data_IF_477650389498
#
_entry.id   IF_477650389498
#
_cell.length_a   1.000
_cell.length_b   1.000
_cell.length_c   1.000
_cell.angle_alpha   90.00
_cell.angle_beta   90.00
_cell.angle_gamma   90.00
#
_symmetry.space_group_name_H-M   'P 1'
#
loop_
_entity.id
_entity.type
_entity.pdbx_description
1 polymer ?
#
# COMPACT_ATOMS: atom_id res chain seq x y z
N UNK A 1 -3.05 33.12 9.63
CA UNK A 1 -3.55 32.42 8.27
C UNK A 1 -2.78 32.44 6.73
N UNK A 2 -1.69 33.30 6.64
CA UNK A 2 -0.80 33.13 5.17
C UNK A 2 0.11 32.42 5.80
N UNK A 3 0.59 31.83 6.60
CA UNK A 3 2.07 30.81 6.82
C UNK A 3 1.27 29.74 6.14
N UNK A 4 0.23 29.10 6.86
CA UNK A 4 -0.07 28.09 6.71
C UNK A 4 -0.87 27.91 5.29
N UNK A 5 -1.20 28.51 4.53
CA UNK A 5 -1.21 28.65 3.03
C UNK A 5 0.20 28.57 2.38
N UNK A 6 0.88 29.24 2.64
CA UNK A 6 2.29 28.95 1.72
C UNK A 6 2.87 27.79 1.87
N UNK A 7 2.76 27.51 3.10
CA UNK A 7 3.22 25.56 3.42
C UNK A 7 2.09 24.54 2.42
N UNK A 8 1.02 24.53 2.86
CA UNK A 8 0.19 23.73 1.72
C UNK A 8 0.75 24.06 -0.06
N UNK A 9 1.03 25.13 0.09
CA UNK A 9 1.16 25.39 -1.86
C UNK A 9 2.51 24.61 -2.03
N UNK A 10 3.48 24.79 -0.99
CA UNK A 10 4.81 24.27 -0.94
C UNK A 10 4.55 22.65 -1.13
N UNK A 11 3.75 22.37 -0.04
CA UNK A 11 3.48 20.73 -0.02
C UNK A 11 2.59 20.24 -1.47
N UNK A 12 1.81 21.14 -1.88
CA UNK A 12 1.16 20.51 -3.14
C UNK A 12 2.22 20.43 -4.56
N UNK A 13 3.05 21.85 -4.41
CA UNK A 13 3.92 22.25 -5.38
C UNK A 13 4.59 20.77 -5.58
N UNK A 14 5.25 20.11 -4.35
CA UNK A 14 5.71 18.96 -4.37
C UNK A 14 5.30 17.68 -4.26
N UNK A 15 4.10 17.56 -4.37
CA UNK A 15 3.55 16.12 -4.77
C UNK A 15 3.07 16.58 -6.81
N UNK A 16 2.65 17.46 -7.43
CA UNK A 16 2.94 18.01 -8.44
C UNK A 16 4.07 17.41 -8.87
N UNK A 17 5.23 17.65 -8.67
CA UNK A 17 6.76 17.19 -8.85
C UNK A 17 6.60 15.46 -8.62
N UNK A 18 6.11 15.29 -7.59
CA UNK A 18 6.63 13.66 -7.39
C UNK A 18 5.40 12.95 -8.36
N UNK A 19 4.02 13.18 -8.88
CA UNK A 19 3.60 12.80 -9.76
C UNK A 19 4.38 13.05 -11.16
N UNK A 20 5.04 14.02 -11.66
CA UNK A 20 5.49 14.94 -12.91
C UNK A 20 6.47 13.78 -13.13
N UNK A 21 7.30 13.74 -12.22
CA UNK A 21 8.69 13.01 -11.92
C UNK A 21 8.19 11.22 -12.28
N UNK A 22 7.30 10.40 -11.64
CA UNK A 22 6.77 9.03 -11.75
C UNK A 22 6.69 8.96 -13.35
N UNK A 23 5.18 9.89 -13.76
CA UNK A 23 5.35 10.01 -15.29
C UNK A 23 6.26 9.99 -16.20
N UNK A 24 6.98 10.77 -16.24
CA UNK A 24 8.59 10.96 -16.90
C UNK A 24 9.19 9.42 -16.82
N UNK A 25 9.44 8.76 -15.78
CA UNK A 25 10.26 7.79 -15.26
C UNK A 25 9.14 6.52 -16.07
N UNK A 26 7.88 6.27 -15.34
CA UNK A 26 7.10 5.52 -16.20
C UNK A 26 6.78 5.75 -18.30
N UNK A 27 7.57 6.59 -18.59
CA UNK A 27 7.42 6.63 -20.20
C UNK A 27 8.67 6.45 -20.24
N UNK A 28 9.84 6.84 -19.77
CA UNK A 28 10.76 6.21 -20.24
C UNK A 28 10.89 4.60 -19.99
N UNK A 29 10.42 3.80 -19.23
CA UNK A 29 10.02 2.61 -18.34
C UNK A 29 9.51 1.77 -20.22
N UNK A 30 8.33 2.79 -20.60
CA UNK A 30 7.87 2.33 -21.65
C UNK A 30 8.62 2.05 -22.96
N UNK A 31 8.76 3.41 -23.23
CA UNK A 31 10.04 3.69 -24.20
C UNK A 31 11.24 2.64 -24.18
N UNK A 32 11.80 2.04 -23.51
CA UNK A 32 12.58 0.99 -22.85
C UNK A 32 12.13 -0.73 -23.28
N UNK A 33 11.04 -0.56 -23.12
CA UNK A 33 10.12 -1.62 -23.10
C UNK A 33 10.78 -2.34 -22.01
N UNK A 34 11.11 -1.78 -20.93
CA UNK A 34 10.73 -2.66 -19.61
C UNK A 34 9.93 -2.54 -19.60
N UNK A 35 8.45 -2.67 -19.63
CA UNK A 35 7.18 -2.80 -18.90
C UNK A 35 6.88 -4.52 -19.39
N UNK A 36 7.59 -4.79 -20.97
CA UNK A 36 7.34 -6.10 -21.15
C UNK A 36 8.37 -7.05 -20.62
N UNK A 37 9.45 -6.33 -20.38
CA UNK A 37 10.41 -7.04 -19.73
C UNK A 37 10.00 -7.62 -18.44
N UNK A 38 8.98 -6.71 -17.57
CA UNK A 38 8.53 -7.16 -16.15
C UNK A 38 7.83 -7.95 -16.44
N UNK A 39 6.14 -7.79 -17.53
CA UNK A 39 5.63 -8.89 -17.87
C UNK A 39 5.73 -10.21 -18.33
N UNK A 40 6.57 -10.15 -18.79
CA UNK A 40 7.49 -11.32 -19.47
C UNK A 40 8.17 -11.57 -17.91
N UNK A 41 8.75 -11.36 -16.92
CA UNK A 41 9.50 -12.03 -15.73
C UNK A 41 8.26 -12.36 -15.04
N UNK A 42 6.88 -12.01 -14.85
CA UNK A 42 5.68 -12.05 -13.67
C UNK A 42 4.99 -13.42 -14.40
N UNK A 43 5.11 -13.36 -16.12
CA UNK A 43 4.54 -14.56 -16.32
C UNK A 43 5.12 -15.65 -16.67
N UNK A 44 6.64 -15.43 -16.66
CA UNK A 44 7.42 -16.73 -16.25
C UNK A 44 7.17 -17.34 -15.24
N UNK A 45 6.71 -16.55 -13.69
CA UNK A 45 6.60 -16.69 -12.57
C UNK A 45 5.83 -17.95 -12.12
N UNK A 46 4.40 -17.56 -13.16
CA UNK A 46 3.64 -18.45 -13.05
C UNK A 46 3.10 -19.51 -13.86
N UNK A 47 4.10 -19.88 -15.03
CA UNK A 47 4.65 -21.07 -15.58
C UNK A 47 5.41 -21.75 -14.23
N UNK A 48 6.32 -21.31 -13.76
CA UNK A 48 6.86 -22.25 -12.64
C UNK A 48 5.98 -22.67 -11.27
N UNK A 49 4.95 -21.82 -11.22
CA UNK A 49 3.79 -22.52 -10.29
C UNK A 49 3.04 -24.02 -11.11
N UNK A 50 2.76 -23.36 -12.41
CA UNK A 50 2.18 -24.73 -13.19
C UNK A 50 2.90 -25.73 -12.93
N UNK A 51 4.81 -25.94 -13.46
CA UNK A 51 4.79 -27.17 -13.74
C UNK A 51 5.39 -27.61 -12.20
N UNK A 52 4.84 -26.40 -10.80
CA UNK A 52 5.27 -27.00 -9.80
C UNK A 52 3.93 -28.01 -9.32
N UNK A 53 2.79 -27.69 -10.05
CA UNK A 53 1.60 -27.96 -9.64
C UNK A 53 1.58 -29.56 -10.13
N UNK A 54 2.06 -29.45 -11.29
CA UNK A 54 1.98 -30.79 -12.03
C UNK A 54 2.89 -31.52 -11.97
N UNK A 55 3.99 -31.25 -11.38
CA UNK A 55 5.29 -32.02 -10.88
C UNK A 55 4.46 -32.92 -9.50
N UNK A 56 3.73 -32.03 -8.85
CA UNK A 56 2.98 -32.31 -7.57
C UNK A 56 1.65 -33.70 -8.23
N UNK A 57 1.05 -33.39 -9.02
CA UNK A 57 0.54 -34.58 -9.55
C UNK A 57 0.96 -35.91 -10.25
N UNK A 58 1.94 -35.47 -11.02
CA UNK A 58 2.92 -36.76 -11.52
C UNK A 58 3.41 -37.80 -10.45
N UNK A 59 3.68 -37.06 -9.34
CA UNK A 59 4.76 -37.70 -8.27
C UNK A 59 3.49 -38.24 -7.52
N UNK A 60 2.57 -38.17 -7.12
CA UNK A 60 1.18 -38.75 -6.54
C UNK A 60 0.70 -39.95 -7.63
N UNK A 61 0.14 -39.41 -8.84
CA UNK A 61 0.05 -40.35 -10.06
C UNK A 61 0.89 -41.22 -10.24
N UNK A 62 2.29 -41.27 -9.97
CA UNK A 62 3.14 -42.49 -10.70
C UNK A 62 3.68 -43.56 -8.89
N UNK A 63 2.88 -42.42 -7.96
CA UNK A 63 2.33 -43.88 -6.72
C UNK A 63 1.30 -44.84 -6.69
N UNK A 64 0.28 -44.11 -7.28
CA UNK A 64 -0.60 -44.48 -7.46
C UNK A 64 -0.39 -46.04 -8.72
N UNK A 65 0.14 -45.44 -9.85
CA UNK A 65 0.71 -46.97 -10.33
C UNK A 65 1.32 -48.14 -9.87
N UNK A 66 2.27 -47.15 -8.94
CA UNK A 66 3.27 -48.35 -8.81
C UNK A 66 2.39 -49.34 -7.33
N UNK A 67 1.41 -48.33 -6.96
CA UNK A 67 0.51 -49.27 -5.85
C UNK A 67 -0.27 -50.14 -6.21
N UNK A 68 -1.10 -49.81 -7.82
CA UNK A 68 -1.95 -50.62 -8.42
C UNK A 68 -1.49 -51.60 -9.16
N UNK A 69 0.06 -51.47 -9.98
CA UNK A 69 1.44 -52.86 -10.31
C UNK A 69 1.52 -53.76 -9.00
N UNK A 70 1.27 -53.08 -7.86
CA UNK A 70 2.21 -54.44 -6.86
C UNK A 70 0.72 -55.38 -6.46
N UNK A 71 -0.15 -54.51 -6.16
CA UNK A 71 -1.63 -54.85 -6.00
C UNK A 71 -2.15 -56.11 -7.16
N UNK A 72 -2.26 -55.61 -8.64
CA UNK A 72 -2.57 -56.83 -9.49
C UNK A 72 -1.03 -57.66 -9.59
N UNK A 73 0.15 -57.78 -9.77
CA UNK A 73 1.36 -58.62 -9.87
C UNK A 73 1.88 -58.41 -8.56
N UNK A 74 1.25 -59.42 -7.71
CA UNK A 74 1.12 -60.62 -6.40
C UNK A 74 2.48 -61.17 -6.13
N UNK A 75 3.54 -61.22 -7.64
CA UNK A 75 4.65 -61.61 -7.37
C UNK A 75 5.89 -61.33 -7.36
N UNK A 76 5.65 -59.81 -7.90
CA UNK A 76 7.03 -58.83 -7.89
C UNK A 76 7.05 -58.51 -6.34
N UNK A 77 8.32 -58.88 -5.96
CA UNK A 77 8.68 -58.88 -4.48
C UNK A 77 9.43 -57.22 -4.22
N UNK A 78 9.00 -56.42 -4.85
CA UNK A 78 9.56 -55.12 -5.00
C UNK A 78 8.80 -53.87 -3.30
N UNK A 79 9.81 -54.41 -2.69
CA UNK A 79 9.62 -52.79 -1.44
C UNK A 79 8.61 -51.67 -1.83
N UNK A 80 8.34 -51.21 -1.90
CA UNK A 80 7.39 -49.93 -2.29
C UNK A 80 7.99 -48.62 -1.15
N UNK A 81 8.16 -48.85 0.04
CA UNK A 81 8.92 -48.46 0.63
C UNK A 81 9.70 -47.00 0.72
N UNK A 82 11.14 -47.47 -0.35
CA UNK A 82 11.47 -46.70 -0.60
C UNK A 82 11.31 -46.00 -1.63
N UNK A 83 10.14 -46.17 -2.55
CA UNK A 83 9.74 -45.34 -3.73
C UNK A 83 8.78 -43.82 -3.03
N UNK A 84 8.08 -44.47 -1.83
CA UNK A 84 7.41 -43.90 -0.75
C UNK A 84 8.33 -42.38 -0.05
N UNK A 85 9.16 -43.62 -0.23
CA UNK A 85 10.31 -42.14 1.17
C UNK A 85 11.30 -41.17 0.24
N UNK A 86 11.60 -41.92 -1.51
CA UNK A 86 12.19 -40.97 -2.82
C UNK A 86 10.70 -39.93 -3.06
N UNK A 87 9.37 -40.12 -2.97
CA UNK A 87 8.40 -39.63 -3.39
C UNK A 87 8.21 -38.45 -2.26
N UNK A 88 7.92 -38.81 -0.79
CA UNK A 88 8.04 -37.49 0.35
C UNK A 88 9.27 -36.93 0.32
N UNK A 89 10.58 -37.08 -0.38
CA UNK A 89 11.40 -36.27 0.12
C UNK A 89 11.48 -34.96 -1.31
N UNK A 90 11.32 -35.94 -2.56
CA UNK A 90 10.98 -35.24 -3.61
C UNK A 90 9.30 -33.84 -3.53
N UNK A 91 8.51 -34.54 -2.67
CA UNK A 91 6.99 -33.93 -2.32
C UNK A 91 7.40 -32.54 -1.71
N UNK A 92 8.69 -32.66 -0.58
CA UNK A 92 9.13 -31.47 0.12
C UNK A 92 9.16 -30.05 -0.47
N UNK A 93 9.78 -30.51 -2.04
CA UNK A 93 10.20 -29.58 -2.63
C UNK A 93 9.26 -28.38 -3.19
N UNK A 94 8.51 -28.96 -4.10
CA UNK A 94 6.71 -27.71 -4.75
C UNK A 94 6.18 -27.50 -3.22
N UNK A 95 6.25 -28.16 -1.98
CA UNK A 95 5.60 -27.46 -0.77
C UNK A 95 6.40 -26.47 -0.21
N UNK A 96 7.81 -26.77 0.09
CA UNK A 96 8.19 -25.55 0.63
C UNK A 96 8.80 -24.51 -0.09
N UNK A 97 8.25 -24.71 -2.11
CA UNK A 97 8.13 -23.40 -2.72
C UNK A 97 6.75 -22.87 -2.69
N UNK A 98 5.66 -23.19 -2.29
CA UNK A 98 4.72 -22.83 -2.25
C UNK A 98 4.19 -21.91 -0.75
N UNK A 99 5.22 -22.64 0.21
CA UNK A 99 4.91 -22.19 1.61
C UNK A 99 5.64 -20.90 1.66
N UNK A 100 7.02 -20.85 0.80
CA UNK A 100 7.86 -19.74 0.33
C UNK A 100 7.09 -18.69 -0.15
N UNK A 101 6.48 -18.96 -1.40
CA UNK A 101 5.70 -18.26 -1.99
C UNK A 101 4.72 -17.17 -1.04
N UNK A 102 3.98 -18.37 -0.29
CA UNK A 102 2.66 -18.06 0.70
C UNK A 102 3.12 -16.55 2.14
N UNK A 103 4.46 -17.10 2.22
CA UNK A 103 4.95 -16.00 2.98
C UNK A 103 5.87 -14.90 2.46
N UNK A 104 6.64 -14.93 0.94
CA UNK A 104 7.14 -13.50 0.25
C UNK A 104 5.73 -12.51 -0.10
N UNK A 105 5.83 -11.56 0.57
CA UNK A 105 5.02 -10.53 -0.07
C UNK A 105 5.41 -10.34 -1.37
N UNK A 106 4.77 -10.17 -2.53
CA UNK A 106 4.85 -9.87 -4.02
C UNK A 106 5.40 -8.87 -3.47
N UNK A 107 6.74 -8.91 -4.12
CA UNK A 107 7.91 -7.86 -4.73
C UNK A 107 7.05 -6.88 -5.39
N UNK A 108 6.75 -5.91 -5.39
CA UNK A 108 6.04 -4.95 -6.22
C UNK A 108 6.96 -4.38 -7.32
N UNK A 109 6.92 -4.66 -8.75
CA UNK A 109 7.87 -4.56 -9.43
C UNK A 109 7.93 -2.54 -9.53
N UNK A 110 9.41 -2.44 -9.93
CA UNK A 110 9.34 -1.16 -9.98
C UNK A 110 8.39 -0.32 -11.04
N UNK A 111 8.16 -0.61 -11.44
CA UNK A 111 6.45 -0.09 -12.56
C UNK A 111 5.55 -0.11 -11.56
N UNK A 112 5.08 -0.89 -10.87
CA UNK A 112 3.92 -1.11 -9.47
C UNK A 112 4.07 -0.04 -8.72
N UNK A 113 5.43 0.07 -8.09
CA UNK A 113 5.93 1.08 -7.09
C UNK A 113 5.53 2.52 -7.83
N UNK A 114 5.61 2.78 -8.79
CA UNK A 114 5.56 4.40 -9.42
C UNK A 114 4.33 4.49 -10.05
N UNK A 115 3.80 3.39 -10.54
CA UNK A 115 2.16 3.94 -10.89
C UNK A 115 1.68 4.23 -8.75
N UNK A 116 1.70 3.08 -8.20
CA UNK A 116 0.65 3.16 -6.80
C UNK A 116 0.88 4.73 -6.29
N UNK A 117 2.35 4.85 -6.20
CA UNK A 117 2.67 6.45 -5.90
C UNK A 117 1.80 7.79 -6.58
N UNK A 118 2.22 7.16 -7.68
CA UNK A 118 1.76 8.47 -8.53
C UNK A 118 0.05 8.56 -8.57
N UNK A 119 -0.81 7.23 -8.54
CA UNK A 119 -1.75 7.54 -8.17
C UNK A 119 -2.32 7.83 -6.48
N UNK A 120 -1.58 7.30 -5.61
CA UNK A 120 -1.72 8.23 -4.38
C UNK A 120 -1.41 9.42 -4.06
N UNK A 121 -0.19 10.10 -5.00
CA UNK A 121 -0.31 11.28 -5.21
C UNK A 121 -1.58 12.50 -5.15
N UNK A 122 -1.94 12.06 -6.66
CA UNK A 122 -2.95 12.29 -7.56
C UNK A 122 -4.25 12.22 -6.48
N UNK A 123 -4.58 11.38 -5.81
CA UNK A 123 -5.46 10.90 -4.41
C UNK A 123 -5.30 11.92 -3.58
N UNK A 124 -4.78 12.36 -2.95
CA UNK A 124 -4.34 12.90 -1.39
C UNK A 124 -4.02 14.97 -2.47
N UNK A 125 -3.62 14.93 -3.08
CA UNK A 125 -3.88 16.31 -4.08
C UNK A 125 -5.59 16.42 -3.81
N UNK A 126 -6.25 15.86 -4.83
CA UNK A 126 -7.50 15.78 -5.30
C UNK A 126 -8.28 15.53 -3.99
N UNK A 127 -8.48 14.87 -3.12
CA UNK A 127 -9.15 14.60 -2.47
C UNK A 127 -8.78 15.24 -0.71
N UNK A 128 -7.87 15.75 -0.66
CA UNK A 128 -7.34 16.39 0.56
C UNK A 128 -6.86 18.56 0.98
N UNK A 129 -5.61 18.28 -0.23
CA UNK A 129 -4.53 19.62 -0.31
C UNK A 129 -5.39 20.10 -1.09
N UNK A 130 -6.20 19.76 -1.99
CA UNK A 130 -6.94 21.04 -2.89
C UNK A 130 -8.13 21.44 -2.08
N UNK A 131 -9.06 20.60 -1.43
CA UNK A 131 -9.89 21.08 -0.88
C UNK A 131 -9.70 21.85 0.64
N UNK A 132 -8.79 21.34 1.25
CA UNK A 132 -8.35 21.80 2.18
C UNK A 132 -7.84 23.59 2.06
N UNK A 133 -6.84 23.39 0.91
CA UNK A 133 -6.27 25.05 0.69
C UNK A 133 -7.73 25.74 0.46
N UNK A 134 -8.87 25.55 -0.69
CA UNK A 134 -9.70 26.31 -0.98
C UNK A 134 -10.82 26.30 0.60
N UNK A 135 -10.86 25.21 1.74
CA UNK A 135 -11.80 26.07 2.86
C UNK A 135 -10.99 26.68 3.72
N UNK A 136 -9.72 26.73 3.56
CA UNK A 136 -9.17 27.71 4.57
C UNK A 136 -9.08 29.21 3.99
N UNK A 137 -8.65 29.29 2.48
CA UNK A 137 -9.20 30.60 1.85
C UNK A 137 -10.73 31.16 1.92
N UNK A 138 -11.75 30.14 2.05
CA UNK A 138 -12.81 30.81 1.59
C UNK A 138 -13.32 31.21 3.48
N UNK A 139 -12.70 30.26 4.57
CA UNK A 139 -13.25 30.11 5.81
C UNK A 139 -14.16 29.07 6.01
N UNK A 140 -14.65 28.00 5.01
CA UNK A 140 -15.59 27.45 5.00
C UNK A 140 -15.69 25.99 5.99
N UNK A 141 -16.08 26.72 7.13
CA UNK A 141 -16.06 25.39 8.61
C UNK A 141 -16.89 24.08 8.28
N UNK A 142 -17.76 23.84 7.65
CA UNK A 142 -18.66 22.68 6.72
C UNK A 142 -17.57 21.78 6.14
N UNK A 143 -17.20 22.73 5.02
CA UNK A 143 -15.98 22.36 4.08
C UNK A 143 -14.68 21.11 5.28
N UNK A 144 -14.67 22.11 6.25
CA UNK A 144 -13.59 21.39 6.55
C UNK A 144 -14.02 20.14 7.38
N UNK A 145 -15.24 19.83 8.30
CA UNK A 145 -15.67 18.87 8.72
C UNK A 145 -15.91 17.78 7.37
N UNK A 146 -16.51 18.16 6.29
CA UNK A 146 -16.65 17.55 5.30
C UNK A 146 -15.10 16.44 4.92
N UNK A 147 -14.02 17.40 5.02
CA UNK A 147 -12.64 17.02 4.87
C UNK A 147 -12.20 15.84 6.01
N UNK A 148 -12.83 16.52 7.56
CA UNK A 148 -12.31 15.40 8.15
C UNK A 148 -13.28 13.92 8.34
N UNK A 149 -14.58 14.34 7.90
CA UNK A 149 -15.40 12.88 7.63
C UNK A 149 -14.55 12.25 6.35
N UNK A 150 -14.01 12.69 5.47
CA UNK A 150 -13.48 12.00 4.17
C UNK A 150 -12.25 11.24 5.14
N UNK A 151 -11.71 11.77 5.69
CA UNK A 151 -10.58 11.40 6.16
C UNK A 151 -10.77 10.22 7.04
N UNK A 152 -11.65 10.12 7.41
CA UNK A 152 -12.07 8.56 8.59
C UNK A 152 -12.74 7.81 7.82
N UNK A 153 -13.33 7.87 7.05
CA UNK A 153 -14.30 6.48 5.84
C UNK A 153 -14.01 6.72 4.61
N UNK A 154 -13.20 7.38 4.25
CA UNK A 154 -12.36 6.77 3.02
C UNK A 154 -11.11 6.21 2.90
N UNK A 155 -11.27 4.72 2.54
CA UNK A 155 -10.22 3.76 2.60
C UNK A 155 -9.21 4.23 1.74
N UNK A 156 -9.32 4.64 0.80
CA UNK A 156 -8.55 5.32 -0.42
C UNK A 156 -7.80 6.47 -0.24
N UNK A 157 -7.93 7.30 0.92
CA UNK A 157 -7.50 8.33 0.99
C UNK A 157 -6.69 8.20 2.07
N UNK A 158 -6.74 6.83 3.05
CA UNK A 158 -6.02 6.92 4.16
C UNK A 158 -5.11 5.73 3.67
N UNK A 159 -5.14 5.14 3.01
CA UNK A 159 -3.94 3.91 2.35
C UNK A 159 -3.19 5.00 0.88
N UNK A 160 -3.67 6.31 0.41
CA UNK A 160 -2.80 6.80 -0.28
C UNK A 160 -1.89 7.98 0.51
N UNK A 161 -2.46 8.63 1.74
CA UNK A 161 -1.63 8.97 3.04
C UNK A 161 -0.63 7.71 3.66
N UNK A 162 -0.72 6.92 3.91
CA UNK A 162 -0.02 5.96 3.72
C UNK A 162 1.19 5.76 3.41
N UNK A 163 1.07 5.76 2.20
CA UNK A 163 2.12 5.45 0.73
C UNK A 163 2.95 6.16 0.73
N UNK A 164 1.96 7.44 0.59
CA UNK A 164 2.80 8.82 0.66
C UNK A 164 3.91 9.26 2.09
N UNK A 165 3.40 8.52 3.02
CA UNK A 165 3.78 8.91 4.27
C UNK A 165 4.02 10.27 4.82
N UNK A 166 2.35 10.98 4.63
CA UNK A 166 1.81 12.10 4.84
C UNK A 166 1.43 12.36 6.86
N UNK A 167 0.83 11.09 7.30
CA UNK A 167 0.74 10.95 8.90
C UNK A 167 -0.58 9.82 8.51
N UNK A 168 -1.27 9.61 9.65
CA UNK A 168 -2.75 8.98 10.38
C UNK A 168 -3.81 9.44 9.20
N UNK A 169 -4.40 9.28 8.84
CA UNK A 169 -5.53 9.70 8.37
C UNK A 169 -6.63 10.41 9.58
N UNK A 170 -7.07 9.35 10.55
CA UNK A 170 -7.85 9.64 11.43
C UNK A 170 -6.74 10.66 12.41
N UNK A 171 -5.77 10.61 12.74
CA UNK A 171 -4.99 12.36 13.64
C UNK A 171 -5.32 13.60 13.01
N UNK A 172 -4.74 13.22 11.85
CA UNK A 172 -5.57 14.34 10.54
C UNK A 172 -6.72 15.12 10.56
N UNK A 173 -7.89 13.81 10.38
CA UNK A 173 -9.28 14.27 10.54
C UNK A 173 -9.96 14.73 12.12
N UNK A 174 -8.73 14.31 13.06
CA UNK A 174 -9.32 15.08 14.16
C UNK A 174 -8.55 16.66 14.38
N UNK A 175 -7.13 16.79 13.79
CA UNK A 175 -6.79 18.07 14.31
C UNK A 175 -7.80 18.83 13.15
N UNK A 176 -8.25 18.29 11.97
CA UNK A 176 -9.70 19.34 11.53
C UNK A 176 -10.91 19.33 12.23
N UNK A 177 -11.32 18.70 13.61
CA UNK A 177 -12.02 18.70 13.87
C UNK A 177 -11.99 19.99 15.08
N UNK A 178 -10.65 19.64 15.54
CA UNK A 178 -10.06 20.41 17.09
C UNK A 178 -10.05 22.11 16.23
N UNK A 179 -9.73 21.93 15.33
CA UNK A 179 -9.28 23.31 14.66
C UNK A 179 -10.91 23.94 14.34
N UNK A 180 -11.81 23.12 13.72
CA UNK A 180 -12.77 24.01 14.04
C UNK A 180 -13.87 23.82 15.05
N UNK A 181 -13.69 23.35 16.18
CA UNK A 181 -14.38 23.51 17.30
C UNK A 181 -13.40 24.07 18.34
N UNK A 182 -12.64 24.51 17.60
CA UNK A 182 -11.52 25.22 18.18
C UNK A 182 -12.14 26.58 20.05
N UNK A 183 -11.50 26.18 20.81
CA UNK A 183 -12.39 26.83 22.24
C UNK A 183 -11.14 26.41 23.16
N UNK A 184 -11.00 27.32 24.52
CA UNK A 184 -9.66 27.51 25.06
C UNK A 184 -9.91 25.88 26.26
N UNK A 185 -11.31 25.71 26.34
CA UNK A 185 -10.88 24.29 27.13
C UNK A 185 -10.46 23.00 26.66
N UNK A 186 -10.53 23.14 24.65
CA UNK A 186 -9.07 22.23 24.15
C UNK A 186 -7.90 22.64 23.97
N UNK A 187 -7.32 23.60 24.41
CA UNK A 187 -6.00 24.07 24.20
C UNK A 187 -4.99 23.22 24.53
N UNK A 188 -5.27 22.56 25.90
CA UNK A 188 -3.95 21.37 25.42
C UNK A 188 -4.25 20.43 24.36
N UNK A 189 -5.40 19.99 24.30
CA UNK A 189 -5.54 18.74 22.92
C UNK A 189 -5.01 19.39 21.58
N UNK A 190 -5.67 20.74 21.45
CA UNK A 190 -4.39 21.07 19.93
C UNK A 190 -3.09 21.43 20.08
N UNK A 191 -2.35 21.26 21.06
CA UNK A 191 -1.06 21.37 21.24
C UNK A 191 -0.65 19.81 21.08
N UNK A 192 -1.56 19.08 22.39
CA UNK A 192 -0.73 17.81 22.00
C UNK A 192 -0.59 17.34 20.48
N UNK A 193 -2.10 17.16 20.03
CA UNK A 193 -2.08 16.92 18.68
C UNK A 193 -1.01 17.55 17.85
N UNK A 194 -1.10 19.05 17.65
CA UNK A 194 0.27 19.54 16.95
C UNK A 194 1.59 18.43 16.94
N UNK A 195 2.02 18.24 18.53
CA UNK A 195 2.81 17.35 18.62
C UNK A 195 3.16 15.96 18.21
N UNK A 196 1.97 15.48 18.11
CA UNK A 196 1.83 13.88 17.34
C UNK A 196 1.81 13.92 15.61
N UNK A 197 1.90 15.20 15.31
CA UNK A 197 1.35 15.50 13.77
C UNK A 197 3.01 15.41 12.76
N UNK A 198 2.33 14.45 11.62
CA UNK A 198 3.36 14.44 10.96
C UNK A 198 3.61 15.86 9.83
N UNK A 199 2.39 15.83 9.74
CA UNK A 199 1.64 16.81 8.64
C UNK A 199 1.83 18.15 8.49
N UNK A 200 3.12 18.82 8.21
CA UNK A 200 3.42 20.02 8.57
C UNK A 200 2.52 21.20 8.41
N UNK A 201 1.88 21.18 7.04
CA UNK A 201 0.30 22.04 7.03
C UNK A 201 -0.42 21.70 8.07
N UNK A 202 -0.72 21.07 8.61
CA UNK A 202 -2.21 20.90 9.43
C UNK A 202 -1.38 21.30 11.23
N UNK A 203 0.15 20.94 11.74
CA UNK A 203 0.34 21.75 12.69
C UNK A 203 0.74 22.75 12.78
N UNK A 204 0.95 23.17 12.07
CA UNK A 204 0.93 24.82 11.89
C UNK A 204 -0.21 25.58 11.97
N UNK A 205 -1.32 25.23 11.35
CA UNK A 205 -2.55 25.08 11.51
C UNK A 205 -3.28 25.17 12.72
N UNK A 206 -2.64 23.85 13.49
CA UNK A 206 -3.04 23.76 14.92
C UNK A 206 -2.32 25.38 16.18
N UNK A 207 -1.21 24.97 15.62
CA UNK A 207 -0.47 25.85 16.19
C UNK A 207 -0.97 27.48 16.25
N UNK A 208 -1.28 27.86 15.19
CA UNK A 208 -1.83 29.05 14.66
C UNK A 208 -3.39 29.43 15.65
N UNK A 209 -3.97 28.38 15.64
CA UNK A 209 -5.39 28.10 16.14
C UNK A 209 -5.30 28.48 17.86
N UNK A 210 -4.08 28.11 18.22
CA UNK A 210 -3.84 27.98 19.83
C UNK A 210 -2.74 29.54 19.79
N UNK A 211 -2.25 30.32 18.95
CA UNK A 211 -2.11 31.49 19.43
C UNK A 211 -3.05 32.29 18.92
N UNK A 212 -3.79 32.37 18.58
CA UNK A 212 -5.38 32.97 18.50
C UNK A 212 -6.07 33.22 19.71
N UNK A 213 -6.35 32.07 20.21
CA UNK A 213 -7.29 31.74 21.62
C UNK A 213 -6.25 31.98 22.71
N UNK A 214 -5.04 32.52 22.49
CA UNK A 214 -4.13 32.91 23.69
C UNK A 214 -4.11 34.62 23.93
N UNK A 215 -4.38 35.42 22.15
CA UNK A 215 -4.48 36.80 22.35
C UNK A 215 -6.66 37.40 22.22
N UNK A 216 -7.20 36.38 22.24
CA UNK A 216 -8.76 36.79 22.69
C UNK A 216 -8.61 36.62 23.66
#
# INVERSE_FOLDING_TARGET
MKEVLDELEKRIKKLEAEIELAEQRLALMDKVGALTKYSLWESRSQGLDLYMFFFLIFLISSLFVFAWIKNRFSFVPISLTPYILIATVLALFPIFYFISKLYKKPEETPVQYLEKRENAARTVLKSFYNPLKEALEKGNEEKLKSLADELIHSRALSEALDILNEGDAKLMAYALYLYAYRGPDVADEILDTAEKMRNKPLKKLLLLSLEDLKTS
#
